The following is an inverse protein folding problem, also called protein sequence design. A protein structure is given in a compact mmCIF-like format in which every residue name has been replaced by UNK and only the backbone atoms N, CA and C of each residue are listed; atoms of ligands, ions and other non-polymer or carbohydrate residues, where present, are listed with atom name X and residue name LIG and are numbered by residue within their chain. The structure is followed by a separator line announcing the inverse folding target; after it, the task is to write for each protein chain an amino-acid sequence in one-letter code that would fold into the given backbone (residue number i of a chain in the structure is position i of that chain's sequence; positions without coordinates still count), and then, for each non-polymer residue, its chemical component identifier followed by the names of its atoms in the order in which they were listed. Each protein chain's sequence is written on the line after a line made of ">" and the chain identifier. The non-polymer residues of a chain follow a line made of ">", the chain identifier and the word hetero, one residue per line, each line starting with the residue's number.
data_IF_308975016623
#
_entry.id   IF_308975016623
#
_cell.length_a   1.000
_cell.length_b   1.000
_cell.length_c   1.000
_cell.angle_alpha   90.00
_cell.angle_beta   90.00
_cell.angle_gamma   90.00
#
_symmetry.space_group_name_H-M   'P 1'
#
loop_
_entity.id
_entity.type
_entity.pdbx_description
1 polymer ?
#
# COMPACT_ATOMS: atom_id res chain seq x y z
N UNK A 1 46.55 -5.27 16.96
CA UNK A 1 45.68 -5.90 16.42
C UNK A 1 44.72 -5.12 16.23
N UNK A 2 44.72 -4.57 14.46
CA UNK A 2 43.13 -3.65 14.14
C UNK A 2 42.17 -5.06 13.97
N UNK A 3 40.93 -4.81 14.80
CA UNK A 3 39.76 -5.60 14.40
C UNK A 3 38.89 -5.08 13.24
N UNK A 4 39.52 -6.27 12.31
CA UNK A 4 38.54 -5.72 10.67
C UNK A 4 37.36 -6.36 11.08
N UNK A 5 36.16 -4.72 11.85
CA UNK A 5 34.48 -5.12 11.60
C UNK A 5 34.49 -5.59 10.52
N UNK A 6 34.21 -7.03 9.70
CA UNK A 6 33.06 -7.10 8.95
C UNK A 6 32.25 -6.80 8.80
N UNK A 7 31.54 -5.10 7.80
CA UNK A 7 30.46 -4.61 7.91
C UNK A 7 29.49 -5.68 7.73
N UNK A 8 28.50 -6.32 8.16
CA UNK A 8 27.80 -7.05 7.87
C UNK A 8 26.26 -6.60 7.15
N UNK A 9 26.70 -6.76 5.55
CA UNK A 9 25.30 -6.04 4.99
C UNK A 9 23.86 -7.10 5.69
N UNK A 10 23.17 -6.71 6.12
CA UNK A 10 22.09 -7.43 6.02
C UNK A 10 21.07 -6.76 5.22
N UNK A 11 20.71 -7.58 4.10
CA UNK A 11 19.60 -7.09 2.95
C UNK A 11 18.20 -7.83 3.05
N UNK A 12 16.96 -6.90 3.17
CA UNK A 12 15.90 -7.54 3.29
C UNK A 12 14.76 -6.85 2.24
N UNK A 13 14.01 -7.22 1.99
CA UNK A 13 13.09 -7.00 1.00
C UNK A 13 11.63 -7.09 1.69
N UNK A 14 10.95 -6.21 2.04
CA UNK A 14 9.44 -6.55 2.17
C UNK A 14 8.28 -5.88 1.27
N UNK A 15 7.61 -6.61 0.81
CA UNK A 15 6.07 -6.75 -0.07
C UNK A 15 4.99 -5.98 0.86
N UNK A 16 4.87 -4.90 -0.36
CA UNK A 16 3.61 -4.11 0.33
C UNK A 16 2.54 -4.08 -0.25
N UNK A 17 0.98 -4.42 0.50
CA UNK A 17 0.05 -3.64 -0.44
C UNK A 17 -0.99 -2.72 0.48
N UNK A 18 -1.14 -1.75 -0.21
CA UNK A 18 -1.59 -0.50 0.33
C UNK A 18 -2.98 -0.25 -0.83
N UNK A 19 -4.42 -0.32 0.22
CA UNK A 19 -5.22 0.54 -0.37
C UNK A 19 -5.77 1.74 0.77
N UNK A 20 -6.47 2.51 -0.06
CA UNK A 20 -6.68 3.76 0.89
C UNK A 20 -8.10 4.23 0.13
N UNK A 21 -9.10 4.51 1.33
CA UNK A 21 -10.44 5.51 1.08
C UNK A 21 -10.19 6.35 1.62
N UNK A 22 -10.76 7.65 0.64
CA UNK A 22 -10.66 9.13 1.67
C UNK A 22 -11.98 9.62 0.74
N UNK A 23 -13.11 10.14 1.53
CA UNK A 23 -14.04 11.10 1.47
C UNK A 23 -13.35 12.42 1.87
N UNK A 24 -13.71 13.15 1.22
CA UNK A 24 -13.62 14.94 1.02
C UNK A 24 -14.78 15.78 0.14
N UNK A 25 -14.54 16.87 0.78
CA UNK A 25 -15.92 18.02 0.04
C UNK A 25 -14.75 18.93 -0.58
N UNK A 26 -15.81 19.17 -2.08
CA UNK A 26 -14.87 20.11 -2.47
C UNK A 26 -16.10 20.59 -3.68
N UNK A 27 -16.40 22.31 -3.23
CA UNK A 27 -17.29 23.15 -3.79
C UNK A 27 -18.84 22.49 -3.36
N UNK A 28 -18.73 22.13 -2.12
CA UNK A 28 -20.64 21.20 -1.75
C UNK A 28 -20.65 19.61 -2.26
N UNK A 29 -19.47 19.34 -3.00
CA UNK A 29 -19.68 18.27 -3.75
C UNK A 29 -18.83 17.28 -2.62
N UNK A 30 -19.57 15.95 -2.29
CA UNK A 30 -18.99 15.05 -1.85
C UNK A 30 -17.93 14.31 -2.88
N UNK A 31 -16.74 13.64 -2.58
CA UNK A 31 -15.85 12.87 -3.19
C UNK A 31 -15.14 11.69 -2.49
N UNK A 32 -15.01 10.79 -3.34
CA UNK A 32 -14.31 9.44 -2.80
C UNK A 32 -13.11 9.30 -3.65
N UNK A 33 -11.56 9.71 -2.97
CA UNK A 33 -10.42 9.29 -3.34
C UNK A 33 -9.97 7.29 -3.20
N UNK A 34 -9.83 6.88 -4.50
CA UNK A 34 -10.02 5.48 -3.97
C UNK A 34 -8.30 5.38 -4.88
N UNK A 35 -7.19 4.29 -4.10
CA UNK A 35 -6.10 4.43 -3.97
C UNK A 35 -5.19 3.04 -4.15
N UNK A 36 -5.00 2.48 -4.62
CA UNK A 36 -4.18 0.97 -4.51
C UNK A 36 -2.54 1.31 -4.85
N UNK A 37 -1.79 0.44 -4.44
CA UNK A 37 -0.44 0.18 -4.35
C UNK A 37 0.18 -0.62 -4.28
N UNK A 38 0.99 -1.45 -4.92
CA UNK A 38 2.10 -2.72 -4.66
C UNK A 38 3.30 -2.30 -4.74
N UNK A 39 3.75 -1.88 -3.39
CA UNK A 39 5.24 -1.32 -3.40
C UNK A 39 6.45 -2.34 -2.98
N UNK A 40 8.05 -2.35 -3.07
CA UNK A 40 8.83 -3.18 -2.31
C UNK A 40 9.55 -2.24 -1.52
N UNK A 41 9.91 -2.94 -0.42
CA UNK A 41 11.16 -2.12 0.58
C UNK A 41 12.23 -2.64 0.56
N UNK A 42 13.06 -2.13 0.19
CA UNK A 42 14.86 -2.19 0.33
C UNK A 42 15.24 -2.25 1.00
N UNK A 43 15.38 -2.89 2.19
CA UNK A 43 16.23 -2.52 3.20
C UNK A 43 17.46 -2.69 3.42
N UNK A 44 18.13 -2.01 3.89
CA UNK A 44 19.80 -2.44 3.74
C UNK A 44 20.85 -1.43 5.25
N UNK A 45 21.39 -2.51 6.11
CA UNK A 45 21.67 -2.17 6.68
C UNK A 45 23.21 -2.14 6.98
N UNK A 46 23.74 -0.60 6.70
CA UNK A 46 25.00 -0.30 6.35
C UNK A 46 25.63 0.61 7.80
N UNK A 47 26.90 0.19 8.15
CA UNK A 47 27.62 0.64 9.18
C UNK A 47 26.25 0.81 10.32
N UNK A 48 25.53 0.00 10.82
CA UNK A 48 24.26 -0.20 12.12
C UNK A 48 23.43 1.41 11.95
N UNK A 49 23.38 1.65 9.86
CA UNK A 49 22.07 2.52 10.12
C UNK A 49 21.39 1.69 8.77
N UNK A 50 20.06 2.20 9.17
CA UNK A 50 18.96 1.43 8.06
C UNK A 50 19.34 2.05 6.91
N UNK A 51 19.38 1.76 5.74
CA UNK A 51 18.77 2.60 4.69
C UNK A 51 17.82 2.16 3.94
N UNK A 52 16.76 2.81 3.21
CA UNK A 52 15.38 2.49 3.18
C UNK A 52 15.07 2.67 2.06
N UNK A 53 14.78 1.93 0.68
CA UNK A 53 14.39 2.14 -0.97
C UNK A 53 12.81 2.32 -0.77
N UNK A 54 12.13 3.07 -1.27
CA UNK A 54 10.61 2.26 -1.70
C UNK A 54 10.65 2.11 -3.16
N UNK A 55 10.38 1.00 -3.68
CA UNK A 55 9.95 0.67 -5.05
C UNK A 55 8.63 0.58 -5.19
N UNK A 56 8.10 1.44 -6.05
CA UNK A 56 6.23 1.48 -6.26
C UNK A 56 6.26 0.39 -7.89
N UNK A 57 5.69 -0.56 -7.53
CA UNK A 57 6.05 -1.87 -8.68
C UNK A 57 4.46 -1.13 -9.25
N UNK A 58 3.39 -1.26 -8.94
CA UNK A 58 2.38 -0.35 -9.96
C UNK A 58 0.99 0.14 -8.84
N UNK A 59 0.41 1.12 -9.08
CA UNK A 59 -0.38 1.75 -8.53
C UNK A 59 -1.34 1.99 -9.55
N UNK A 60 -2.38 2.29 -8.84
CA UNK A 60 -3.79 3.31 -8.99
C UNK A 60 -4.81 4.10 -8.73
N UNK A 61 -5.33 5.43 -8.87
CA UNK A 61 -5.91 6.25 -8.21
C UNK A 61 -7.14 6.36 -8.86
N UNK A 62 -8.42 6.82 -8.57
CA UNK A 62 -9.49 6.83 -9.27
C UNK A 62 -10.21 7.89 -8.09
N UNK A 63 -10.72 9.51 -8.41
CA UNK A 63 -11.53 10.12 -8.17
C UNK A 63 -12.90 10.20 -8.43
N UNK A 64 -13.91 9.65 -7.78
CA UNK A 64 -15.39 9.55 -8.34
C UNK A 64 -16.28 10.75 -7.03
N UNK A 65 -17.40 11.19 -7.95
CA UNK A 65 -18.26 11.71 -6.88
C UNK A 65 -19.19 10.98 -5.96
N UNK A 66 -18.96 11.01 -4.65
CA UNK A 66 -19.79 10.25 -3.92
C UNK A 66 -21.09 9.43 -4.20
N UNK A 67 -21.99 10.34 -4.96
CA UNK A 67 -23.48 10.14 -5.60
C UNK A 67 -23.26 8.81 -6.93
N UNK A 68 -22.59 9.08 -7.61
CA UNK A 68 -21.81 7.54 -8.72
C UNK A 68 -21.02 6.67 -8.01
N UNK A 69 -20.32 6.56 -7.04
CA UNK A 69 -20.00 5.63 -6.48
C UNK A 69 -20.41 4.73 -6.54
N UNK A 70 -20.13 2.99 -6.69
CA UNK A 70 -20.79 1.74 -6.60
C UNK A 70 -20.84 1.50 -4.71
N UNK A 71 -22.04 1.01 -4.46
CA UNK A 71 -22.53 0.71 -3.15
C UNK A 71 -20.98 0.18 -2.27
N UNK A 72 -20.57 -0.83 -3.04
CA UNK A 72 -19.52 -1.54 -2.28
C UNK A 72 -18.00 -0.46 -1.60
N UNK A 73 -18.26 0.28 -3.10
CA UNK A 73 -16.85 1.33 -2.47
C UNK A 73 -17.16 2.60 -1.40
N UNK A 74 -18.58 2.92 -1.60
CA UNK A 74 -19.39 3.83 -0.50
C UNK A 74 -19.03 3.09 1.02
N UNK A 75 -19.17 1.85 1.30
CA UNK A 75 -19.22 1.03 2.65
C UNK A 75 -17.69 1.00 3.07
N UNK A 76 -16.89 1.08 1.71
CA UNK A 76 -15.54 0.74 2.34
C UNK A 76 -15.29 1.86 3.28
N UNK A 77 -14.53 1.82 4.64
CA UNK A 77 -14.00 2.56 5.82
C UNK A 77 -13.26 3.54 5.03
N UNK A 78 -12.97 4.61 5.55
CA UNK A 78 -12.62 5.85 5.12
C UNK A 78 -11.02 5.76 6.08
N UNK A 79 -10.17 5.15 5.46
CA UNK A 79 -8.77 4.65 6.03
C UNK A 79 -7.87 4.36 4.49
N UNK A 80 -6.93 4.68 5.27
CA UNK A 80 -5.79 3.63 4.75
C UNK A 80 -5.31 2.03 5.25
N UNK A 81 -5.28 1.19 4.88
CA UNK A 81 -4.75 0.08 5.56
C UNK A 81 -3.45 -0.35 4.09
N UNK A 82 -2.66 -0.78 5.00
CA UNK A 82 -1.07 -1.26 4.67
C UNK A 82 -0.93 -3.09 4.89
N UNK A 83 -0.87 -3.48 4.38
CA UNK A 83 -0.48 -5.21 4.73
C UNK A 83 0.92 -5.34 3.85
N UNK A 84 1.41 -6.33 5.20
CA UNK A 84 2.86 -6.91 4.74
C UNK A 84 2.42 -8.12 4.10
N UNK A 85 3.05 -8.53 2.92
CA UNK A 85 2.62 -9.71 2.25
C UNK A 85 3.49 -10.57 1.97
N UNK A 86 3.63 -11.96 1.61
CA UNK A 86 4.66 -12.76 1.27
C UNK A 86 4.95 -12.13 0.08
N UNK A 87 5.81 -12.37 -1.05
CA UNK A 87 6.38 -12.17 -2.10
C UNK A 87 5.49 -13.01 -3.08
N UNK A 88 5.43 -14.30 -2.80
CA UNK A 88 4.22 -15.25 -3.04
C UNK A 88 2.65 -14.53 -3.37
N UNK A 89 2.35 -13.86 -2.78
CA UNK A 89 0.96 -12.89 -2.18
C UNK A 89 1.27 -11.88 -3.24
N UNK A 90 2.12 -10.91 -3.13
CA UNK A 90 2.47 -10.08 -3.34
C UNK A 90 2.69 -10.16 -5.59
N UNK A 91 2.95 -10.96 -6.06
CA UNK A 91 3.06 -11.73 -7.67
C UNK A 91 1.75 -11.91 -7.78
N UNK A 92 1.23 -12.56 -6.90
CA UNK A 92 -0.54 -12.94 -7.30
C UNK A 92 -1.40 -11.25 -7.54
N UNK A 93 -1.02 -10.66 -6.08
CA UNK A 93 -1.29 -9.52 -6.50
C UNK A 93 -1.13 -8.54 -7.83
N UNK A 94 0.06 -8.48 -8.21
CA UNK A 94 0.60 -7.84 -9.27
C UNK A 94 0.08 -8.30 -10.21
N UNK A 95 -0.03 -10.00 -10.49
CA UNK A 95 -0.63 -9.93 -11.99
C UNK A 95 -2.47 -10.28 -11.99
N UNK A 96 -3.16 -9.97 -11.19
CA UNK A 96 -4.47 -9.57 -10.56
C UNK A 96 -4.38 -7.77 -11.21
N UNK A 97 -3.64 -7.16 -10.86
CA UNK A 97 -3.15 -5.57 -10.98
C UNK A 97 -2.93 -5.55 -12.21
N UNK A 98 -2.11 -6.40 -13.13
CA UNK A 98 -2.51 -6.30 -14.48
C UNK A 98 -3.62 -6.79 -15.39
N UNK A 99 -4.52 -6.88 -15.33
CA UNK A 99 -5.68 -7.30 -15.39
C UNK A 99 -6.84 -6.17 -14.87
N UNK A 100 -6.29 -5.14 -14.44
CA UNK A 100 -6.75 -3.72 -14.76
C UNK A 100 -8.72 -3.86 -13.41
N UNK A 101 -8.52 -4.99 -12.21
CA UNK A 101 -9.46 -5.21 -11.85
C UNK A 101 -9.49 -4.43 -10.73
N UNK A 102 -11.10 -3.68 -11.03
CA UNK A 102 -10.67 -2.76 -9.51
C UNK A 102 -11.19 -3.57 -8.16
N UNK A 103 -11.24 -4.48 -8.11
CA UNK A 103 -11.41 -5.80 -7.52
C UNK A 103 -10.79 -5.56 -6.30
N UNK A 104 -8.98 -5.19 -6.59
CA UNK A 104 -8.03 -5.02 -5.85
C UNK A 104 -8.40 -4.37 -4.56
N UNK A 105 -9.23 -3.11 -4.91
CA UNK A 105 -9.43 -2.28 -3.74
C UNK A 105 -10.94 -2.98 -2.72
N UNK A 106 -11.29 -3.98 -2.80
CA UNK A 106 -12.00 -5.04 -1.89
C UNK A 106 -11.67 -6.25 -1.33
N UNK A 107 -10.36 -6.22 -1.58
CA UNK A 107 -9.70 -7.89 -1.42
C UNK A 107 -8.94 -7.06 0.02
N UNK A 108 -8.61 -8.16 1.08
CA UNK A 108 -8.10 -8.43 2.33
C UNK A 108 -7.30 -9.07 1.75
N UNK A 109 -5.41 -9.27 1.73
CA UNK A 109 -4.45 -10.47 1.41
C UNK A 109 -4.53 -11.01 2.50
N UNK A 110 -4.01 -12.38 2.40
CA UNK A 110 -3.35 -13.06 2.69
C UNK A 110 -2.13 -12.22 3.62
N UNK A 111 -1.48 -11.90 4.97
CA UNK A 111 -0.88 -10.87 5.72
C UNK A 111 -0.05 -11.34 6.90
N UNK A 112 0.93 -11.00 7.00
CA UNK A 112 1.69 -11.12 8.15
C UNK A 112 1.40 -10.23 9.50
N UNK A 113 1.02 -9.09 8.44
CA UNK A 113 0.84 -7.78 9.47
C UNK A 113 -0.09 -6.63 8.97
N UNK A 114 -0.30 -5.87 9.48
CA UNK A 114 -1.56 -5.02 8.62
C UNK A 114 -0.98 -3.57 9.37
N UNK A 115 -1.27 -2.53 8.97
CA UNK A 115 -1.32 -1.12 9.58
C UNK A 115 -2.91 -0.73 9.12
N UNK A 116 -3.32 0.37 9.62
CA UNK A 116 -4.48 1.12 9.69
C UNK A 116 -4.68 3.20 10.17
N UNK A 117 -4.72 3.24 9.24
CA UNK A 117 -4.66 4.86 9.52
C UNK A 117 -6.09 5.41 9.09
N UNK A 118 -6.93 6.12 10.20
CA UNK A 118 -8.13 6.82 9.60
C UNK A 118 -7.99 8.04 8.99
N UNK A 119 -8.71 8.66 8.60
CA UNK A 119 -9.02 9.85 7.90
C UNK A 119 -10.07 10.70 8.55
N UNK A 120 -9.55 11.90 9.15
CA UNK A 120 -10.48 12.74 9.16
C UNK A 120 -11.73 12.80 8.15
N UNK A 121 -12.60 13.47 8.54
CA UNK A 121 -13.52 13.85 7.13
C UNK A 121 -13.28 15.43 7.69
N UNK A 122 -12.88 15.69 6.11
CA UNK A 122 -12.78 16.94 5.96
C UNK A 122 -13.64 17.69 5.62
#
# INVERSE_FOLDING_TARGET
>A
MKQNYRMMLNQSVLYLFMISKNVYIENEVSYITLFVRLSREHRLLISGKWNIEIETVWAEMEDIRQEHAPNEVKKLPNCMRQYYVSEKVFNGLHDLAKNQTKDLLLITPLHHNFYRQNFDLC
#
